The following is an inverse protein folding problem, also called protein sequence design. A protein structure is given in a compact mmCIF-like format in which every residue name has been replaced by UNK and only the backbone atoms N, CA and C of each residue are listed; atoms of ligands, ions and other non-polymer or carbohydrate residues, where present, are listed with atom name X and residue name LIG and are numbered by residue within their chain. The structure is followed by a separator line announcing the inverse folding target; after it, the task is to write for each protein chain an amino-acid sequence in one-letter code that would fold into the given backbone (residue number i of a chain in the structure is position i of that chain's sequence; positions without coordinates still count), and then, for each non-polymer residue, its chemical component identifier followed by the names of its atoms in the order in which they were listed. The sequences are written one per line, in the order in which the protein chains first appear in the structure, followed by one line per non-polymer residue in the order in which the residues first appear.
data_IF_874810817334
#
_entry.id   IF_874810817334
#
_cell.length_a   1.000
_cell.length_b   1.000
_cell.length_c   1.000
_cell.angle_alpha   90.00
_cell.angle_beta   90.00
_cell.angle_gamma   90.00
#
_symmetry.space_group_name_H-M   'P 1'
#
loop_
_entity.id
_entity.type
_entity.pdbx_description
1 polymer ?
#
# COMPACT_ATOMS: atom_id res chain seq x y z
N UNK A 1 25.90 6.38 -15.99
CA UNK A 1 24.65 5.83 -15.41
C UNK A 1 24.04 4.13 -16.13
N UNK A 2 24.38 3.31 -15.68
CA UNK A 2 23.57 2.39 -16.44
C UNK A 2 22.23 2.13 -16.64
N UNK A 3 21.82 2.42 -18.05
CA UNK A 3 20.40 2.56 -18.45
C UNK A 3 20.08 1.07 -17.70
N UNK A 4 19.10 1.36 -16.86
CA UNK A 4 18.03 0.12 -15.85
C UNK A 4 16.81 0.54 -16.05
N UNK A 5 15.63 -0.36 -16.64
CA UNK A 5 16.03 -1.63 -16.93
C UNK A 5 16.88 -1.91 -18.00
N UNK A 6 17.67 -3.36 -18.49
CA UNK A 6 18.09 -3.25 -19.70
C UNK A 6 17.91 -3.09 -21.22
N UNK A 7 18.15 -2.41 -21.84
CA UNK A 7 17.17 -2.17 -23.28
C UNK A 7 16.70 -3.84 -23.96
N UNK A 8 15.64 -3.64 -23.73
CA UNK A 8 14.38 -4.90 -24.39
C UNK A 8 14.18 -5.43 -23.54
N UNK A 9 14.12 -4.94 -22.34
CA UNK A 9 13.61 -5.71 -20.92
C UNK A 9 12.00 -5.08 -21.15
N UNK A 10 11.21 -6.45 -20.79
CA UNK A 10 9.63 -6.59 -21.24
C UNK A 10 8.92 -5.91 -19.56
N UNK A 11 8.35 -4.71 -19.62
CA UNK A 11 7.96 -3.79 -19.07
C UNK A 11 6.52 -4.06 -18.71
N UNK A 12 5.91 -4.44 -17.44
CA UNK A 12 4.31 -5.15 -17.72
C UNK A 12 4.30 -3.83 -16.35
N UNK A 13 2.71 -3.39 -16.67
CA UNK A 13 2.17 -2.58 -15.76
C UNK A 13 1.19 -3.26 -15.31
N UNK A 14 1.37 -3.66 -13.84
CA UNK A 14 0.57 -4.20 -12.71
C UNK A 14 -0.42 -3.43 -11.10
N UNK A 15 -1.19 -2.30 -12.29
CA UNK A 15 -1.43 -1.43 -10.55
C UNK A 15 -0.99 -0.54 -11.22
N UNK A 16 -0.35 0.39 -9.97
CA UNK A 16 0.43 2.02 -9.94
C UNK A 16 1.85 1.74 -10.57
N UNK A 17 2.46 0.20 -10.61
CA UNK A 17 3.38 -0.33 -10.59
C UNK A 17 3.68 -0.82 -12.11
N UNK A 18 4.91 -0.19 -12.83
CA UNK A 18 5.62 -0.83 -13.69
C UNK A 18 6.63 -2.05 -13.01
N UNK A 19 6.61 -2.89 -13.97
CA UNK A 19 7.13 -4.29 -12.91
C UNK A 19 8.40 -4.64 -14.71
N UNK A 20 9.18 -5.13 -14.07
CA UNK A 20 10.09 -5.69 -14.86
C UNK A 20 10.56 -7.18 -14.17
N UNK A 21 11.52 -8.23 -15.12
CA UNK A 21 12.39 -9.01 -14.60
C UNK A 21 13.66 -9.03 -15.44
N UNK A 22 14.88 -8.85 -14.57
CA UNK A 22 16.15 -8.77 -14.97
C UNK A 22 16.84 -9.37 -14.55
N UNK A 23 17.59 -10.45 -14.90
CA UNK A 23 18.62 -11.68 -14.34
C UNK A 23 17.61 -12.46 -13.26
N UNK A 24 16.17 -12.70 -13.27
CA UNK A 24 15.57 -13.72 -12.45
C UNK A 24 15.23 -12.83 -11.07
N UNK A 25 15.48 -11.57 -10.94
CA UNK A 25 14.85 -10.83 -10.29
C UNK A 25 14.24 -9.73 -10.75
N UNK A 26 12.87 -9.77 -9.69
CA UNK A 26 11.98 -8.91 -10.06
C UNK A 26 12.04 -7.53 -9.44
N UNK A 27 12.02 -6.19 -10.05
CA UNK A 27 12.19 -4.79 -10.40
C UNK A 27 11.03 -4.36 -10.26
N UNK A 28 10.33 -3.48 -9.88
CA UNK A 28 9.14 -2.39 -9.37
C UNK A 28 9.40 -0.62 -9.59
N UNK A 29 9.04 -0.05 -10.11
CA UNK A 29 8.34 1.53 -10.06
C UNK A 29 7.10 1.97 -9.95
N UNK A 30 6.61 2.83 -9.64
CA UNK A 30 5.93 4.31 -9.68
C UNK A 30 6.16 3.96 -11.16
N UNK A 31 4.51 3.79 -11.71
CA UNK A 31 4.49 4.90 -13.23
C UNK A 31 5.00 6.23 -13.17
N UNK A 32 5.48 6.31 -13.94
CA UNK A 32 6.69 7.48 -14.51
C UNK A 32 7.82 7.80 -13.95
N UNK A 33 7.81 6.64 -12.30
CA UNK A 33 9.16 7.21 -11.51
C UNK A 33 10.87 6.69 -12.61
N UNK A 34 11.40 7.52 -12.42
CA UNK A 34 12.98 6.90 -12.91
C UNK A 34 13.42 5.78 -11.89
N UNK A 35 12.99 5.82 -10.46
CA UNK A 35 14.04 4.81 -10.32
C UNK A 35 13.49 3.51 -9.79
N UNK A 36 14.07 2.25 -10.02
CA UNK A 36 13.99 0.90 -10.01
C UNK A 36 14.03 0.39 -8.52
N UNK A 37 12.95 -0.44 -8.36
CA UNK A 37 13.37 -1.21 -6.60
C UNK A 37 13.47 -2.39 -6.87
N UNK A 38 14.17 -3.40 -6.17
CA UNK A 38 14.14 -4.94 -6.38
C UNK A 38 13.05 -5.04 -5.57
N UNK A 39 12.24 -5.75 -5.86
CA UNK A 39 10.91 -6.36 -4.77
C UNK A 39 11.74 -8.00 -4.34
N UNK A 40 12.11 -7.73 -3.14
CA UNK A 40 13.14 -8.67 -2.22
C UNK A 40 12.44 -9.19 -0.76
N UNK A 41 10.99 -9.42 -1.21
CA UNK A 41 9.53 -9.20 -0.30
C UNK A 41 9.04 -10.88 -0.55
N UNK A 42 9.13 -10.89 -1.92
CA UNK A 42 8.18 -12.23 -2.64
C UNK A 42 9.13 -13.12 -3.43
N UNK A 43 9.68 -14.24 -2.64
CA UNK A 43 10.53 -14.92 -3.47
C UNK A 43 9.77 -16.38 -4.08
N UNK A 44 8.60 -16.64 -3.82
CA UNK A 44 7.88 -17.36 -4.45
C UNK A 44 6.10 -17.44 -5.20
N UNK A 45 6.04 -15.91 -5.66
CA UNK A 45 4.82 -15.71 -5.73
C UNK A 45 4.68 -15.56 -7.17
N UNK A 46 6.36 -15.38 -8.22
CA UNK A 46 6.12 -15.13 -9.19
C UNK A 46 6.05 -15.80 -10.68
N UNK A 47 5.05 -16.65 -10.36
CA UNK A 47 4.50 -17.04 -11.42
C UNK A 47 2.97 -16.94 -11.77
N UNK A 48 2.72 -15.73 -13.10
CA UNK A 48 1.20 -15.28 -12.81
C UNK A 48 0.69 -16.18 -12.93
N UNK A 49 -0.40 -16.39 -12.40
CA UNK A 49 -1.50 -17.27 -11.84
C UNK A 49 -2.36 -16.73 -13.43
N UNK A 50 -3.19 -18.01 -14.04
CA UNK A 50 -3.05 -17.81 -15.29
C UNK A 50 -4.61 -16.91 -15.05
N UNK A 51 -4.90 -16.28 -16.16
CA UNK A 51 -6.60 -15.70 -16.46
C UNK A 51 -7.25 -14.81 -16.07
N UNK A 52 -7.33 -15.16 -14.47
CA UNK A 52 -8.40 -14.57 -13.66
C UNK A 52 -7.88 -13.06 -13.37
N UNK A 53 -8.95 -12.12 -13.04
CA UNK A 53 -8.45 -10.49 -12.75
C UNK A 53 -7.65 -10.73 -11.22
N UNK A 54 -6.81 -9.48 -10.57
CA UNK A 54 -6.30 -10.04 -9.33
C UNK A 54 -6.74 -8.44 -8.68
N UNK A 55 -6.88 -8.82 -7.20
CA UNK A 55 -7.52 -7.64 -6.44
C UNK A 55 -5.94 -7.26 -5.49
N UNK A 56 -5.16 -5.93 -5.62
CA UNK A 56 -4.74 -5.69 -5.42
C UNK A 56 -4.29 -4.55 -3.87
N UNK A 57 -3.65 -4.76 -2.87
CA UNK A 57 -4.01 -4.58 -1.57
C UNK A 57 -2.83 -3.58 -1.88
N UNK A 58 -2.64 -1.99 -1.28
CA UNK A 58 -1.31 -1.26 -1.21
C UNK A 58 -1.38 -0.59 0.20
N UNK A 59 -0.38 -0.23 0.30
CA UNK A 59 0.02 0.88 0.91
C UNK A 59 0.37 2.22 0.36
N UNK A 60 -0.61 3.43 0.52
CA UNK A 60 -0.61 4.78 -0.35
C UNK A 60 -0.13 5.77 0.94
N UNK A 61 1.09 6.60 0.44
CA UNK A 61 2.06 7.42 1.15
C UNK A 61 1.59 8.90 0.24
N UNK A 62 1.14 9.78 0.92
CA UNK A 62 0.75 11.18 0.65
C UNK A 62 1.88 11.95 1.26
N UNK A 63 2.04 12.78 0.40
CA UNK A 63 2.82 13.83 0.85
C UNK A 63 1.86 15.04 1.81
N UNK A 64 2.49 15.56 3.40
CA UNK A 64 2.08 16.41 4.14
C UNK A 64 2.47 17.31 4.28
N UNK A 65 2.23 18.89 4.83
CA UNK A 65 2.71 20.19 4.81
C UNK A 65 4.77 19.67 5.24
N UNK A 66 5.47 20.46 4.62
CA UNK A 66 6.63 20.58 5.41
C UNK A 66 7.01 19.81 6.67
N UNK A 67 7.49 19.48 6.76
CA UNK A 67 8.40 18.61 8.19
C UNK A 67 7.23 17.92 8.94
N UNK A 68 5.66 17.48 7.85
CA UNK A 68 5.15 16.67 9.11
C UNK A 68 5.42 15.27 8.07
N UNK A 69 5.03 14.22 8.89
CA UNK A 69 5.20 12.95 8.35
C UNK A 69 4.03 12.84 6.85
N UNK A 70 4.59 11.79 6.11
CA UNK A 70 3.71 11.35 5.45
C UNK A 70 2.23 10.89 5.80
N UNK A 71 0.87 11.03 5.29
CA UNK A 71 -0.13 10.27 5.21
C UNK A 71 -0.44 9.34 4.80
N UNK A 72 -0.54 8.33 5.89
CA UNK A 72 -0.96 6.38 5.18
C UNK A 72 -2.33 6.02 5.03
N UNK A 73 -3.08 5.76 3.72
CA UNK A 73 -3.79 5.01 3.78
C UNK A 73 -3.67 3.40 3.04
N UNK A 74 -4.69 2.66 3.12
CA UNK A 74 -4.44 1.32 2.55
C UNK A 74 -5.48 1.71 1.32
N UNK A 75 -4.95 1.14 0.23
CA UNK A 75 -5.80 1.05 -1.30
C UNK A 75 -6.08 -0.21 -1.40
N UNK A 76 -7.29 -0.52 -2.17
CA UNK A 76 -7.77 -1.52 -2.26
C UNK A 76 -8.22 -1.46 -3.84
N UNK A 77 -7.80 -2.41 -5.04
CA UNK A 77 -8.22 -1.93 -6.35
C UNK A 77 -8.01 -3.35 -7.12
N UNK A 78 -8.85 -3.08 -8.26
CA UNK A 78 -8.98 -4.60 -8.86
C UNK A 78 -7.77 -4.04 -10.26
N UNK A 79 -7.69 -4.99 -10.47
CA UNK A 79 -6.37 -5.50 -12.04
C UNK A 79 -6.26 -4.72 -13.13
N UNK A 80 -8.11 -4.87 -13.45
CA UNK A 80 -8.47 -3.97 -14.78
C UNK A 80 -8.88 -2.57 -14.39
N UNK A 81 -9.10 -2.13 -12.88
CA UNK A 81 -9.19 -0.74 -12.86
C UNK A 81 -8.25 -0.05 -12.27
N UNK A 82 -7.14 -0.36 -12.04
CA UNK A 82 -5.67 -0.51 -11.03
C UNK A 82 -5.97 1.14 -9.99
N UNK A 83 -6.34 2.08 -10.90
CA UNK A 83 -6.54 3.46 -10.83
C UNK A 83 -7.27 3.71 -9.84
N UNK A 84 -8.70 3.21 -9.85
CA UNK A 84 -10.15 3.27 -8.58
C UNK A 84 -9.99 1.96 -7.93
N UNK A 85 -10.56 2.38 -6.75
CA UNK A 85 -10.35 1.73 -5.58
C UNK A 85 -10.83 2.55 -4.22
N UNK A 86 -11.39 1.37 -2.80
CA UNK A 86 -11.17 1.72 -2.12
C UNK A 86 -10.42 2.01 -1.15
N UNK A 87 -11.05 3.09 -0.52
CA UNK A 87 -9.73 3.66 0.55
C UNK A 87 -9.84 3.34 2.50
N UNK A 88 -9.22 2.83 3.38
CA UNK A 88 -9.41 2.75 4.43
C UNK A 88 -8.11 3.89 5.10
N UNK A 89 -8.74 4.82 5.90
CA UNK A 89 -7.74 5.64 6.08
C UNK A 89 -8.00 6.46 7.66
N UNK A 90 -7.37 6.81 8.41
CA UNK A 90 -7.72 7.45 9.44
C UNK A 90 -6.98 8.99 9.15
N UNK A 91 -8.02 9.95 9.79
CA UNK A 91 -7.68 11.63 8.62
C UNK A 91 -8.04 12.68 10.85
N UNK A 92 -7.63 13.57 10.47
CA UNK A 92 -7.42 14.61 11.35
C UNK A 92 -6.06 14.46 11.77
N UNK A 93 -5.91 15.59 13.14
CA UNK A 93 -4.82 15.93 13.55
C UNK A 93 -4.62 14.55 14.58
N UNK A 94 -2.93 14.12 15.22
CA UNK A 94 -2.35 13.24 15.61
C UNK A 94 -3.20 13.28 17.41
N UNK A 95 -4.02 14.39 17.74
CA UNK A 95 -4.50 14.21 19.02
C UNK A 95 -5.78 13.69 18.78
N UNK A 96 -6.72 14.00 17.86
CA UNK A 96 -7.99 13.09 17.90
C UNK A 96 -8.23 12.81 16.23
N UNK A 97 -7.74 11.64 15.69
CA UNK A 97 -7.78 10.85 14.35
C UNK A 97 -9.70 10.56 14.13
N UNK A 98 -9.82 10.49 13.18
CA UNK A 98 -11.12 9.87 13.00
C UNK A 98 -10.96 8.38 11.81
N UNK A 99 -11.25 7.83 11.87
CA UNK A 99 -11.91 6.40 10.43
C UNK A 99 -12.75 7.57 9.20
N UNK A 100 -12.18 7.35 8.51
CA UNK A 100 -12.67 7.94 7.38
C UNK A 100 -11.99 7.54 5.81
N UNK A 101 -12.89 6.28 5.56
CA UNK A 101 -12.88 5.39 4.66
C UNK A 101 -13.61 6.02 3.45
N UNK A 102 -13.01 5.74 2.02
CA UNK A 102 -14.54 6.20 1.28
C UNK A 102 -15.02 5.20 0.91
N UNK A 103 -16.40 5.66 0.20
CA UNK A 103 -17.26 5.30 0.35
C UNK A 103 -17.62 4.34 -1.28
N UNK A 104 -16.83 5.15 -1.86
CA UNK A 104 -17.07 4.69 -3.44
C UNK A 104 -15.41 4.68 -3.65
N UNK A 105 -15.81 4.02 -4.97
CA UNK A 105 -14.09 3.88 -5.71
C UNK A 105 -13.76 5.34 -5.98
N UNK A 106 -12.55 5.44 -5.41
CA UNK A 106 -11.51 6.71 -5.76
C UNK A 106 -9.95 6.33 -6.74
N UNK A 107 -10.31 7.48 -7.65
CA UNK A 107 -9.06 7.88 -8.06
C UNK A 107 -7.78 8.25 -7.37
N UNK A 108 -7.24 7.34 -6.85
CA UNK A 108 -5.99 7.77 -5.95
C UNK A 108 -4.85 8.30 -6.92
N UNK A 109 -4.56 8.50 -8.15
CA UNK A 109 -3.40 9.31 -8.70
C UNK A 109 -3.24 10.39 -9.15
N UNK A 110 -5.25 10.62 -9.06
CA UNK A 110 -5.42 12.33 -9.71
C UNK A 110 -5.43 12.93 -8.18
N UNK A 111 -5.01 12.34 -7.21
CA UNK A 111 -4.78 13.39 -5.93
C UNK A 111 -4.24 13.99 -5.77
N UNK A 112 -3.17 13.82 -6.88
CA UNK A 112 -1.42 14.52 -6.77
C UNK A 112 -0.61 14.77 -5.66
N UNK A 113 -1.59 13.99 -4.53
CA UNK A 113 -0.39 13.99 -3.36
C UNK A 113 0.66 12.91 -2.90
N UNK A 114 0.28 11.67 -3.92
CA UNK A 114 0.84 10.24 -3.62
C UNK A 114 2.39 10.49 -3.96
N UNK A 115 3.19 10.07 -2.99
CA UNK A 115 4.63 10.10 -3.18
C UNK A 115 5.15 8.72 -3.51
N UNK A 116 4.37 7.80 -2.85
CA UNK A 116 4.75 6.22 -2.60
C UNK A 116 3.51 5.56 -2.60
N UNK A 117 3.66 4.41 -3.42
CA UNK A 117 2.65 3.30 -3.22
C UNK A 117 3.02 1.85 -3.28
N UNK A 118 3.19 1.04 -2.24
CA UNK A 118 3.60 -0.18 -2.23
C UNK A 118 2.83 -1.03 -2.05
N UNK A 119 3.26 -2.20 -2.69
CA UNK A 119 2.21 -3.34 -2.96
C UNK A 119 2.38 -4.31 -1.86
N UNK A 120 1.06 -4.04 -1.01
CA UNK A 120 1.07 -4.95 0.23
C UNK A 120 0.71 -6.60 0.10
N UNK A 121 -0.41 -6.68 -1.29
CA UNK A 121 -0.11 -8.02 -1.20
C UNK A 121 -1.51 -8.35 -2.83
N UNK A 122 -1.41 -9.05 -3.32
CA UNK A 122 -1.79 -10.23 -4.67
C UNK A 122 -2.96 -10.77 -4.42
N UNK A 123 -4.15 -10.62 -4.30
CA UNK A 123 -5.03 -11.23 -4.15
C UNK A 123 -5.83 -11.90 -5.38
N UNK A 124 -5.15 -13.57 -5.51
CA UNK A 124 -6.03 -14.31 -6.64
C UNK A 124 -7.47 -14.54 -6.72
N UNK A 125 -6.95 -15.55 -5.45
CA UNK A 125 -8.44 -16.38 -4.79
C UNK A 125 -9.70 -15.86 -3.83
N UNK A 126 -10.57 -16.39 -3.69
CA UNK A 126 -11.21 -15.57 -2.86
C UNK A 126 -11.26 -14.09 -2.89
N UNK A 127 -11.31 -13.29 -3.35
CA UNK A 127 -11.21 -11.80 -3.57
C UNK A 127 -12.06 -10.73 -2.70
N UNK A 128 -13.32 -11.74 -2.93
CA UNK A 128 -14.62 -11.32 -2.15
C UNK A 128 -14.38 -11.37 -0.40
N UNK A 129 -13.86 -12.87 0.03
CA UNK A 129 -13.20 -12.62 1.39
C UNK A 129 -12.63 -11.55 1.40
N UNK A 130 -11.21 -11.44 0.97
CA UNK A 130 -10.15 -10.72 1.46
C UNK A 130 -10.54 -9.65 1.56
N UNK A 131 -11.37 -8.52 0.65
CA UNK A 131 -11.98 -7.51 0.53
C UNK A 131 -12.94 -7.32 1.75
N UNK A 132 -13.53 -8.35 2.02
CA UNK A 132 -14.40 -8.16 3.36
C UNK A 132 -13.48 -8.24 4.82
N UNK A 133 -12.17 -8.81 4.76
CA UNK A 133 -11.15 -8.61 6.00
C UNK A 133 -10.72 -7.78 5.77
N UNK A 134 -10.05 -6.93 4.59
CA UNK A 134 -9.63 -5.48 4.41
C UNK A 134 -10.31 -5.00 5.18
N UNK A 135 -11.58 -4.67 4.88
CA UNK A 135 -12.64 -3.61 5.78
C UNK A 135 -12.64 -4.00 6.70
N UNK A 136 -13.39 -5.23 7.44
CA UNK A 136 -13.25 -5.45 8.60
C UNK A 136 -12.00 -5.17 9.04
N UNK A 137 -10.63 -5.75 8.99
CA UNK A 137 -9.48 -5.14 9.54
C UNK A 137 -8.91 -3.75 10.14
N UNK A 138 -9.62 -2.57 9.21
CA UNK A 138 -9.61 -1.42 9.18
C UNK A 138 -10.54 -1.13 9.86
N UNK A 139 -11.64 -1.10 9.97
CA UNK A 139 -13.16 -1.18 11.32
C UNK A 139 -12.38 -1.41 12.33
N UNK A 140 -12.01 -2.30 12.62
CA UNK A 140 -11.67 -2.49 14.23
C UNK A 140 -10.20 -2.39 14.82
N UNK A 141 -9.47 -1.86 14.64
CA UNK A 141 -8.58 -0.56 14.44
C UNK A 141 -8.87 0.58 15.17
N UNK A 142 -8.93 0.97 16.25
CA UNK A 142 -9.26 2.65 16.69
C UNK A 142 -7.84 3.31 15.95
N UNK A 143 -9.02 4.76 15.78
CA UNK A 143 -8.16 5.41 15.61
C UNK A 143 -6.66 6.28 16.30
N UNK A 144 -6.22 6.69 16.15
CA UNK A 144 -5.06 7.31 17.20
C UNK A 144 -6.01 8.10 17.87
N UNK A 145 -5.65 8.88 19.10
CA UNK A 145 -6.41 9.23 19.91
C UNK A 145 -5.15 9.78 21.44
N UNK A 146 -4.98 11.06 21.33
CA UNK A 146 -4.04 11.56 22.96
C UNK A 146 -5.21 12.44 23.65
N UNK A 147 -4.97 12.55 24.80
CA UNK A 147 -5.55 13.92 25.40
C UNK A 147 -4.87 15.21 25.23
N UNK A 148 -3.76 15.20 24.88
CA UNK A 148 -3.20 16.60 24.19
C UNK A 148 -2.31 16.14 23.48
N UNK A 149 -1.59 17.12 22.98
CA UNK A 149 -0.52 17.38 21.42
C UNK A 149 1.00 16.60 22.02
N UNK A 150 1.24 16.90 23.43
CA UNK A 150 2.34 16.48 24.00
C UNK A 150 2.20 14.92 24.81
N UNK A 151 1.06 14.35 24.60
CA UNK A 151 1.06 12.78 24.92
C UNK A 151 0.60 12.08 23.48
N UNK A 152 0.64 12.66 22.13
CA UNK A 152 0.48 11.79 21.18
C UNK A 152 2.01 11.00 20.98
N UNK A 153 1.59 10.33 20.86
CA UNK A 153 2.63 8.79 20.30
C UNK A 153 2.48 7.69 19.34
N UNK A 154 1.28 7.90 18.54
CA UNK A 154 0.82 7.24 17.20
C UNK A 154 0.35 8.81 16.34
N UNK A 155 0.38 8.43 14.80
CA UNK A 155 -0.25 9.38 13.74
C UNK A 155 -1.39 7.95 12.69
N UNK A 156 -1.42 8.90 11.77
CA UNK A 156 -2.06 7.17 10.93
C UNK A 156 -1.06 6.14 10.52
N UNK A 157 0.10 6.44 10.45
CA UNK A 157 1.13 5.49 9.87
C UNK A 157 0.44 4.39 11.14
N UNK A 158 1.02 4.44 12.66
CA UNK A 158 0.83 3.76 13.17
C UNK A 158 -0.36 2.80 12.95
N UNK A 159 -1.76 3.74 13.12
CA UNK A 159 -2.63 2.96 12.68
C UNK A 159 -3.27 1.54 11.59
N UNK A 160 -2.10 2.48 10.79
CA UNK A 160 -1.92 1.42 9.55
C UNK A 160 -1.29 0.47 9.18
N UNK A 161 0.21 0.20 10.31
CA UNK A 161 0.69 -0.93 10.93
C UNK A 161 -0.30 -1.72 11.53
N UNK A 162 -0.97 -1.36 12.28
CA UNK A 162 -1.95 -1.96 13.01
C UNK A 162 -2.84 -2.72 12.57
N UNK A 163 -3.13 -2.21 11.45
CA UNK A 163 -4.08 -2.49 10.59
C UNK A 163 -3.82 -4.08 9.88
N UNK A 164 -2.16 -3.61 9.23
CA UNK A 164 -1.88 -4.46 8.20
C UNK A 164 -0.95 -5.74 9.35
N UNK A 165 -0.96 -5.66 10.53
CA UNK A 165 -0.58 -6.89 11.37
C UNK A 165 -1.75 -7.39 11.35
N UNK A 166 -3.01 -7.12 11.61
CA UNK A 166 -3.89 -7.92 11.69
C UNK A 166 -4.48 -8.41 10.48
N UNK A 167 -4.33 -7.97 9.27
CA UNK A 167 -4.19 -8.67 7.81
C UNK A 167 -3.58 -9.81 7.72
N UNK A 168 -1.86 -9.75 8.51
CA UNK A 168 -0.71 -10.84 8.23
C UNK A 168 -1.47 -12.03 9.34
N UNK A 169 -2.46 -12.14 10.77
CA UNK A 169 -3.42 -12.55 11.02
C UNK A 169 -3.82 -13.41 10.56
N UNK A 170 -4.68 -12.91 9.51
CA UNK A 170 -5.64 -13.14 8.64
C UNK A 170 -4.77 -13.72 7.32
N UNK A 171 -4.04 -13.95 7.39
CA UNK A 171 -2.93 -14.16 5.88
C UNK A 171 -3.67 -13.85 4.63
N UNK A 172 -3.91 -12.52 4.64
CA UNK A 172 -3.51 -11.66 3.87
C UNK A 172 -2.57 -11.05 3.21
N UNK A 173 -2.11 -10.36 4.03
CA UNK A 173 -0.51 -10.18 4.10
C UNK A 173 0.43 -10.88 4.30
N UNK A 174 1.89 -10.90 3.72
CA UNK A 174 2.87 -11.71 4.43
C UNK A 174 3.54 -10.79 5.93
N UNK A 175 4.02 -11.79 6.20
CA UNK A 175 4.79 -11.10 7.97
C UNK A 175 5.35 -10.14 7.21
N UNK A 176 6.35 -10.43 6.22
CA UNK A 176 7.73 -9.85 5.62
C UNK A 176 7.31 -8.20 5.07
N UNK A 177 5.83 -8.26 4.68
CA UNK A 177 5.66 -6.75 3.97
C UNK A 177 5.27 -5.67 5.35
N UNK A 178 4.87 -6.41 6.37
CA UNK A 178 4.67 -5.87 7.97
C UNK A 178 6.25 -5.46 8.30
N UNK A 179 6.87 -6.04 8.45
CA UNK A 179 8.21 -5.40 8.76
C UNK A 179 8.88 -4.63 7.86
N UNK A 180 8.65 -4.57 6.06
CA UNK A 180 8.77 -2.97 5.55
C UNK A 180 8.29 -2.26 5.88
N UNK A 181 6.75 -1.98 5.82
CA UNK A 181 6.14 -0.86 6.52
C UNK A 181 6.75 -0.23 7.80
N UNK A 182 6.63 -0.87 8.80
CA UNK A 182 7.46 -0.49 10.28
C UNK A 182 8.67 0.30 9.34
N UNK A 183 8.94 -0.32 8.70
CA UNK A 183 10.84 0.31 8.61
C UNK A 183 10.48 1.71 8.35
N UNK A 184 9.48 1.81 7.38
CA UNK A 184 9.39 3.11 6.10
C UNK A 184 8.52 4.01 7.16
N UNK A 185 7.95 4.01 8.47
CA UNK A 185 7.36 4.38 9.27
C UNK A 185 8.47 5.62 9.49
N UNK A 186 7.91 7.29 9.59
CA UNK A 186 8.66 8.59 9.58
C UNK A 186 7.91 8.53 11.54
N UNK A 187 9.23 9.79 12.18
CA UNK A 187 9.02 10.01 13.60
C UNK A 187 7.54 10.66 13.85
N UNK A 188 7.31 10.88 14.56
CA UNK A 188 5.49 11.48 15.14
C UNK A 188 5.60 12.55 15.76
#
# INVERSE_FOLDING_TARGET
MSDFPPPGTVITTRGFREVCLVDGRTYFRKRDAQEWTEDTSNPEEIKPPAENPHLYLYLVQEEQSPREPNHWALFLADENEPEYGYVYQVTGDAENMKYDPSTDKINVVDTGLTSNVYCLAVVSEDQARAAKLVKWAAEQEPPPQAENRRSVTENCQGWTVRVIARLVKERIVMPQKLEVAKSLMQAV
#
